data_IF_512894996583
#
_entry.id   IF_512894996583
#
_cell.length_a   1.000
_cell.length_b   1.000
_cell.length_c   1.000
_cell.angle_alpha   90.00
_cell.angle_beta   90.00
_cell.angle_gamma   90.00
#
_symmetry.space_group_name_H-M   'P 1'
#
loop_
_entity.id
_entity.type
_entity.pdbx_description
1 polymer ?
#
# COMPACT_ATOMS: atom_id res chain seq x y z
N UNK A 1 -14.22 17.87 -10.10
CA UNK A 1 -14.04 17.31 -8.91
C UNK A 1 -12.87 18.24 -8.22
N UNK A 2 -12.73 19.33 -7.38
CA UNK A 2 -11.79 20.04 -6.72
C UNK A 2 -10.35 19.74 -6.63
N UNK A 3 -9.44 20.31 -6.55
CA UNK A 3 -8.22 19.61 -5.83
C UNK A 3 -8.16 19.42 -4.76
N UNK A 4 -8.70 20.27 -3.67
CA UNK A 4 -9.29 19.84 -2.01
C UNK A 4 -10.10 18.72 -1.96
N UNK A 5 -10.95 18.42 -3.04
CA UNK A 5 -11.75 17.20 -2.84
C UNK A 5 -10.53 15.75 -2.83
N UNK A 6 -9.66 15.58 -3.68
CA UNK A 6 -8.66 14.70 -3.83
C UNK A 6 -7.86 14.61 -3.10
N UNK A 7 -7.33 15.87 -2.21
CA UNK A 7 -7.17 15.78 -1.46
C UNK A 7 -7.24 15.41 0.09
N UNK A 8 -8.42 15.48 0.33
CA UNK A 8 -9.35 14.87 1.69
C UNK A 8 -9.54 13.63 1.22
N UNK A 9 -10.22 13.16 -0.14
CA UNK A 9 -10.21 11.77 -0.61
C UNK A 9 -9.01 10.71 -0.48
N UNK A 10 -7.45 11.28 -1.11
CA UNK A 10 -6.46 10.88 -0.71
C UNK A 10 -5.92 10.49 1.05
N UNK A 11 -6.37 11.30 1.70
CA UNK A 11 -6.34 11.67 3.02
C UNK A 11 -6.71 10.10 3.56
N UNK A 12 -8.36 9.98 3.02
CA UNK A 12 -9.21 9.69 3.44
C UNK A 12 -8.68 8.26 3.23
N UNK A 13 -7.96 7.51 1.81
CA UNK A 13 -7.22 6.43 1.76
C UNK A 13 -5.86 6.10 2.52
N UNK A 14 -5.57 7.19 3.17
CA UNK A 14 -4.36 7.14 3.52
C UNK A 14 -4.54 6.48 4.84
N UNK A 15 -5.39 6.77 5.64
CA UNK A 15 -6.23 6.33 7.04
C UNK A 15 -6.66 5.28 6.98
N UNK A 16 -7.20 4.39 5.68
CA UNK A 16 -7.87 3.74 5.35
C UNK A 16 -6.88 2.25 4.87
N UNK A 17 -5.53 2.58 4.07
CA UNK A 17 -4.50 1.49 3.81
C UNK A 17 -3.83 1.69 5.70
N UNK A 18 -3.20 2.38 6.25
CA UNK A 18 -2.75 2.28 7.66
C UNK A 18 -3.70 1.20 8.50
N UNK A 19 -5.30 1.28 8.75
CA UNK A 19 -6.11 0.52 9.56
C UNK A 19 -5.92 -0.85 8.89
N UNK A 20 -5.96 -0.96 7.42
CA UNK A 20 -5.64 -2.34 6.77
C UNK A 20 -4.40 -2.99 7.35
N UNK A 21 -2.92 -2.43 7.26
CA UNK A 21 -1.85 -2.54 7.22
C UNK A 21 -2.21 -3.41 8.57
N UNK A 22 -2.41 -2.24 10.15
CA UNK A 22 -2.62 -3.00 11.10
C UNK A 22 -3.32 -3.99 11.68
N UNK A 23 -4.62 -4.30 10.82
CA UNK A 23 -5.26 -5.98 10.81
C UNK A 23 -4.26 -6.94 10.29
N UNK A 24 -3.61 -6.46 8.93
CA UNK A 24 -2.96 -7.57 8.58
C UNK A 24 -1.45 -7.98 9.32
N UNK A 25 -0.89 -6.93 9.74
CA UNK A 25 0.24 -7.15 10.51
C UNK A 25 -0.03 -8.16 11.88
N UNK A 26 -1.13 -7.43 12.82
CA UNK A 26 -1.65 -8.34 13.82
C UNK A 26 -2.17 -9.92 13.58
N UNK A 27 -2.38 -10.49 12.11
CA UNK A 27 -2.96 -11.02 11.52
C UNK A 27 -1.37 -12.55 11.19
N UNK A 28 -0.22 -11.52 10.96
CA UNK A 28 0.99 -11.90 10.07
C UNK A 28 1.37 -13.33 11.68
N UNK A 29 1.73 -13.24 12.68
CA UNK A 29 1.82 -14.20 13.23
C UNK A 29 1.15 -15.32 14.00
N UNK A 30 -0.45 -14.76 13.23
CA UNK A 30 -1.80 -16.09 13.09
C UNK A 30 -1.28 -16.95 11.80
N UNK A 31 -0.87 -16.74 11.02
CA UNK A 31 -0.71 -17.02 9.61
C UNK A 31 0.52 -17.96 9.64
N UNK A 32 0.37 -19.19 10.21
CA UNK A 32 1.55 -20.12 10.14
C UNK A 32 1.33 -21.78 9.41
N UNK A 33 2.40 -22.21 9.29
CA UNK A 33 2.61 -23.79 8.80
C UNK A 33 1.86 -24.37 9.69
N UNK A 34 1.06 -25.46 9.63
CA UNK A 34 1.08 -26.44 10.67
C UNK A 34 2.49 -27.49 10.75
N UNK A 35 3.39 -27.36 11.61
CA UNK A 35 4.63 -28.49 12.09
C UNK A 35 4.22 -29.53 11.48
N UNK A 36 3.37 -30.27 11.95
CA UNK A 36 3.30 -31.66 11.11
C UNK A 36 2.71 -31.67 9.74
N UNK A 37 1.74 -31.21 8.95
CA UNK A 37 0.94 -31.46 8.05
C UNK A 37 1.69 -30.64 6.79
N UNK A 38 2.10 -29.14 7.79
CA UNK A 38 2.27 -28.37 6.62
C UNK A 38 1.51 -27.06 5.79
N UNK A 39 0.48 -27.67 6.07
CA UNK A 39 -1.18 -26.90 5.87
C UNK A 39 -1.32 -25.70 6.63
N UNK A 40 -1.13 -24.89 5.71
CA UNK A 40 -1.28 -23.23 6.14
C UNK A 40 -2.66 -23.07 6.83
N UNK A 41 -2.75 -22.09 7.89
CA UNK A 41 -3.88 -21.67 8.84
C UNK A 41 -4.35 -21.15 7.92
N UNK A 42 -5.95 -21.53 7.47
CA UNK A 42 -6.95 -20.70 6.79
C UNK A 42 -7.10 -19.05 7.36
N UNK A 43 -7.17 -18.44 6.35
CA UNK A 43 -7.34 -16.77 6.83
C UNK A 43 -8.32 -16.37 7.33
N UNK A 44 -8.93 -15.93 8.41
CA UNK A 44 -9.72 -15.31 8.92
C UNK A 44 -10.52 -14.73 8.18
N UNK A 45 -12.39 -14.67 8.14
CA UNK A 45 -13.07 -13.65 7.32
C UNK A 45 -12.77 -12.16 7.22
N UNK A 46 -12.14 -11.92 8.44
CA UNK A 46 -11.26 -10.27 8.66
C UNK A 46 -10.43 -9.83 8.05
N UNK A 47 -9.41 -11.10 7.78
CA UNK A 47 -8.16 -11.03 6.90
C UNK A 47 -8.63 -11.13 5.94
N UNK A 48 -9.39 -12.13 5.21
CA UNK A 48 -10.04 -11.37 3.91
C UNK A 48 -10.75 -10.43 3.25
N UNK A 49 -11.48 -10.22 4.49
CA UNK A 49 -12.30 -8.42 3.79
C UNK A 49 -11.05 -7.66 4.10
N UNK A 50 -10.23 -7.72 4.41
CA UNK A 50 -8.86 -6.56 4.73
C UNK A 50 -8.26 -7.17 3.70
N UNK A 51 -7.68 -7.93 2.88
CA UNK A 51 -6.72 -7.97 1.30
C UNK A 51 -7.68 -7.40 0.68
N UNK A 52 -9.04 -7.73 0.38
CA UNK A 52 -9.63 -7.36 -0.17
C UNK A 52 -9.89 -5.62 -0.45
N UNK A 53 -10.45 -5.44 0.51
CA UNK A 53 -10.15 -3.60 0.67
C UNK A 53 -9.03 -2.87 0.42
N UNK A 54 -7.79 -3.45 0.72
CA UNK A 54 -6.24 -3.08 0.06
C UNK A 54 -6.15 -3.19 -1.27
N UNK A 55 -7.03 -4.41 -1.88
CA UNK A 55 -7.14 -4.55 -3.47
C UNK A 55 -7.70 -3.35 -4.30
N UNK A 56 -9.03 -3.49 -3.64
CA UNK A 56 -10.02 -1.83 -3.75
C UNK A 56 -8.97 -0.83 -3.57
N UNK A 57 -8.70 -0.27 -2.66
CA UNK A 57 -7.84 0.92 -2.45
C UNK A 57 -6.90 0.88 -3.92
N UNK A 58 -6.06 0.07 -4.17
CA UNK A 58 -5.16 -0.02 -5.30
C UNK A 58 -5.89 0.66 -6.56
N UNK A 59 -7.51 0.40 -6.67
CA UNK A 59 -7.70 0.57 -8.00
C UNK A 59 -8.15 2.33 -8.13
N UNK A 60 -8.10 2.77 -7.22
CA UNK A 60 -8.35 3.79 -6.92
C UNK A 60 -6.80 5.01 -7.39
N UNK A 61 -6.09 4.21 -6.62
CA UNK A 61 -4.80 5.40 -7.23
C UNK A 61 -4.42 5.68 -8.79
N UNK A 62 -4.64 5.27 -9.46
CA UNK A 62 -4.19 5.72 -10.96
C UNK A 62 -4.97 7.31 -11.10
N UNK A 63 -6.78 7.22 -10.65
CA UNK A 63 -7.16 8.48 -10.58
C UNK A 63 -6.39 9.52 -9.87
N UNK A 64 -5.90 9.13 -8.72
CA UNK A 64 -4.83 10.07 -7.79
C UNK A 64 -3.86 10.40 -7.97
N UNK A 65 -3.28 9.70 -9.19
CA UNK A 65 -1.84 9.96 -9.69
C UNK A 65 -1.90 10.94 -10.84
N UNK A 66 -3.07 10.87 -11.39
CA UNK A 66 -3.69 11.49 -12.90
C UNK A 66 -3.73 12.96 -11.90
N UNK A 67 -4.52 13.03 -11.10
CA UNK A 67 -4.73 14.64 -10.32
C UNK A 67 -3.33 15.60 -9.99
N UNK A 68 -2.63 14.46 -9.42
CA UNK A 68 -2.05 14.63 -8.58
C UNK A 68 -0.47 15.41 -9.60
N UNK A 69 -0.30 14.47 -11.21
CA UNK A 69 0.09 15.19 -11.68
C UNK A 69 -0.57 16.31 -12.79
N UNK A 70 -1.95 16.66 -12.98
CA UNK A 70 -2.34 17.85 -12.93
C UNK A 70 -2.27 19.22 -12.27
N UNK A 71 -2.33 18.61 -11.31
CA UNK A 71 -1.74 19.80 -9.90
C UNK A 71 -0.48 20.14 -10.07
N UNK A 72 0.42 19.45 -10.50
CA UNK A 72 1.64 19.74 -10.42
C UNK A 72 2.36 20.44 -11.69
N UNK A 73 1.72 20.50 -12.26
CA UNK A 73 1.84 20.76 -13.92
C UNK A 73 0.76 22.32 -13.90
N UNK A 74 0.13 22.19 -13.04
CA UNK A 74 -0.76 23.71 -13.19
C UNK A 74 0.04 24.69 -11.86
N UNK A 75 0.51 24.05 -10.79
CA UNK A 75 1.25 24.52 -10.00
C UNK A 75 2.75 25.03 -10.30
N UNK A 76 3.27 24.33 -11.34
CA UNK A 76 4.96 24.91 -12.09
C UNK A 76 4.70 26.11 -12.82
N UNK A 77 3.34 25.88 -13.16
CA UNK A 77 2.38 27.16 -14.24
C UNK A 77 2.49 28.57 -13.39
N UNK A 78 2.15 28.53 -12.52
CA UNK A 78 2.05 29.54 -11.39
C UNK A 78 3.36 30.02 -10.59
N UNK A 79 4.10 29.22 -9.61
CA UNK A 79 5.29 29.21 -8.89
C UNK A 79 6.70 28.86 -9.53
N UNK A 80 6.42 29.17 -10.26
CA UNK A 80 7.94 28.46 -11.24
C UNK A 80 8.80 27.29 -10.26
N UNK A 81 9.63 27.20 -9.67
CA UNK A 81 10.51 25.93 -9.59
C UNK A 81 9.92 25.32 -8.32
N UNK A 82 9.21 24.03 -8.18
CA UNK A 82 8.37 23.16 -7.24
C UNK A 82 9.81 22.29 -6.66
N UNK A 83 9.20 21.78 -4.72
CA UNK A 83 10.54 21.09 -4.08
C UNK A 83 10.44 19.22 -5.02
N UNK A 84 11.24 19.03 -5.28
CA UNK A 84 11.71 17.67 -5.91
C UNK A 84 10.76 16.63 -5.45
N UNK A 85 10.44 16.52 -3.88
CA UNK A 85 9.60 15.81 -3.03
C UNK A 85 8.00 15.98 -4.00
N UNK A 86 7.44 16.96 -4.36
CA UNK A 86 6.01 17.14 -4.94
C UNK A 86 6.33 16.90 -6.43
N UNK A 87 7.57 16.93 -7.08
CA UNK A 87 7.38 16.72 -8.61
C UNK A 87 7.58 15.34 -8.79
N UNK A 88 8.43 14.42 -8.27
CA UNK A 88 8.64 12.83 -7.62
C UNK A 88 7.47 12.25 -7.24
N UNK A 89 6.47 13.01 -6.16
CA UNK A 89 5.51 12.32 -5.83
C UNK A 89 4.20 11.51 -6.68
N UNK A 90 4.14 11.53 -7.24
CA UNK A 90 3.51 10.32 -8.39
C UNK A 90 4.16 9.41 -8.40
N UNK A 91 5.10 9.74 -9.13
CA UNK A 91 5.98 8.41 -9.85
C UNK A 91 6.53 7.04 -8.40
N UNK A 92 6.85 8.22 -7.18
CA UNK A 92 7.01 7.00 -5.79
C UNK A 92 5.62 6.64 -5.58
N UNK A 93 4.26 7.39 -5.55
CA UNK A 93 3.18 6.73 -5.19
C UNK A 93 3.14 5.46 -6.61
N UNK A 94 2.93 5.84 -7.65
CA UNK A 94 2.95 4.32 -8.64
C UNK A 94 4.10 3.56 -8.38
N UNK A 95 4.95 3.48 -8.17
CA UNK A 95 5.91 2.49 -7.47
C UNK A 95 5.82 1.48 -6.15
N UNK A 96 5.12 2.06 -4.96
CA UNK A 96 4.60 1.83 -3.70
C UNK A 96 3.30 1.53 -3.98
N UNK A 97 2.43 1.04 -5.12
CA UNK A 97 1.02 1.23 -5.27
C UNK A 97 1.23 -0.18 -5.90
N UNK A 98 2.61 -0.34 -7.06
CA UNK A 98 2.91 -1.44 -7.72
C UNK A 98 3.16 -2.55 -6.84
N UNK A 99 4.70 -2.19 -5.85
CA UNK A 99 5.03 -2.99 -4.67
C UNK A 99 3.44 -3.59 -4.09
N UNK A 100 3.15 -2.51 -3.69
CA UNK A 100 1.74 -3.37 -2.85
C UNK A 100 0.64 -4.33 -3.28
N UNK A 101 0.29 -4.60 -5.11
CA UNK A 101 0.08 -4.77 -5.47
C UNK A 101 0.68 -6.70 -5.74
N UNK A 102 1.79 -6.57 -6.05
CA UNK A 102 2.81 -7.87 -6.35
C UNK A 102 3.06 -8.21 -4.99
N UNK A 103 3.07 -7.91 -3.73
CA UNK A 103 2.87 -8.14 -2.29
C UNK A 103 1.70 -8.57 -2.00
N UNK A 104 0.37 -8.45 -2.47
CA UNK A 104 -0.69 -9.07 -2.92
C UNK A 104 -0.96 -10.15 -3.22
N UNK A 105 -0.95 -9.95 -4.43
CA UNK A 105 -0.68 -11.21 -5.83
C UNK A 105 0.03 -12.81 -4.53
N UNK A 106 1.55 -12.00 -4.04
CA UNK A 106 1.98 -13.21 -3.83
C UNK A 106 1.38 -13.82 -2.39
N UNK A 107 0.99 -13.12 -1.88
CA UNK A 107 0.03 -13.28 -0.54
C UNK A 107 -0.92 -14.27 -0.45
N UNK A 108 -1.72 -13.72 -1.42
CA UNK A 108 -3.46 -13.95 -2.08
C UNK A 108 -3.01 -15.34 -2.38
N UNK A 109 -1.83 -15.94 -3.35
CA UNK A 109 -1.35 -17.53 -4.12
C UNK A 109 -0.60 -18.08 -3.08
N UNK A 110 -0.21 -17.36 -1.71
CA UNK A 110 0.15 -18.60 -0.56
C UNK A 110 -0.91 -19.01 0.13
N UNK A 111 -2.12 -18.30 0.26
CA UNK A 111 -2.98 -18.53 0.77
C UNK A 111 -3.97 -19.40 -0.01
N UNK A 112 -4.58 -19.36 -1.11
CA UNK A 112 -4.78 -19.81 -2.11
C UNK A 112 -4.55 -21.48 -2.51
N UNK A 113 -3.01 -21.33 -2.03
CA UNK A 113 -2.34 -22.94 -2.16
C UNK A 113 -1.76 -23.41 -1.05
N UNK A 114 -2.46 -24.17 -0.23
CA UNK A 114 -2.32 -24.77 0.92
C UNK A 114 -0.88 -26.00 1.18
N UNK A 115 -0.77 -26.45 -0.44
CA UNK A 115 -0.60 -27.90 -0.16
C UNK A 115 0.41 -28.15 -1.77
N UNK A 116 2.06 -28.71 -1.35
CA UNK A 116 2.28 -29.66 -2.29
C UNK A 116 3.53 -30.46 -1.86
N UNK A 117 4.15 -30.41 -0.56
CA UNK A 117 5.32 -31.29 0.08
C UNK A 117 5.49 -31.20 0.89
N UNK A 118 5.90 -32.20 1.73
CA UNK A 118 6.81 -32.28 3.30
C UNK A 118 7.68 -30.83 3.46
N UNK A 119 7.63 -30.88 4.65
CA UNK A 119 8.72 -29.34 5.43
C UNK A 119 9.93 -30.06 5.71
N UNK A 120 10.86 -29.90 4.82
CA UNK A 120 11.81 -29.99 4.86
C UNK A 120 12.35 -28.56 5.72
N UNK A 121 12.97 -28.91 6.63
CA UNK A 121 13.06 -29.71 8.03
C UNK A 121 13.55 -28.87 9.35
N UNK A 122 13.00 -29.50 10.37
CA UNK A 122 13.15 -28.25 11.65
C UNK A 122 14.90 -27.57 11.99
N UNK A 123 15.64 -28.52 11.61
CA UNK A 123 17.20 -27.71 11.72
C UNK A 123 18.30 -28.47 10.78
N UNK A 124 18.65 -27.78 9.66
CA UNK A 124 19.33 -27.73 8.94
C UNK A 124 19.22 -28.34 7.19
N UNK A 125 19.73 -27.92 6.62
CA UNK A 125 20.19 -27.99 4.69
C UNK A 125 19.14 -27.50 3.99
N UNK A 126 19.13 -26.30 4.08
CA UNK A 126 18.62 -25.61 3.06
C UNK A 126 17.52 -24.50 3.41
N UNK A 127 17.76 -23.04 3.11
CA UNK A 127 16.74 -21.85 2.68
C UNK A 127 15.66 -22.71 2.46
N UNK A 128 14.09 -22.08 3.53
CA UNK A 128 12.73 -22.88 3.47
C UNK A 128 12.16 -22.67 1.32
N UNK A 129 11.90 -23.30 0.49
CA UNK A 129 11.87 -23.47 -0.77
C UNK A 129 10.31 -22.94 -0.46
N UNK A 130 9.84 -22.57 0.71
CA UNK A 130 8.27 -21.34 0.20
C UNK A 130 8.74 -20.50 1.28
N UNK A 131 7.59 -19.59 0.44
CA UNK A 131 6.99 -18.24 1.40
C UNK A 131 6.47 -18.66 2.58
N UNK A 132 6.55 -18.06 3.26
CA UNK A 132 6.23 -18.38 4.79
C UNK A 132 4.83 -17.36 4.88
N UNK A 133 3.40 -17.52 4.71
CA UNK A 133 2.50 -16.89 4.85
C UNK A 133 2.52 -15.71 5.93
N UNK A 134 2.97 -15.45 7.22
CA UNK A 134 2.84 -14.55 8.08
C UNK A 134 4.10 -13.69 7.56
N UNK A 135 5.58 -13.90 6.77
CA UNK A 135 6.18 -13.06 6.45
C UNK A 135 5.80 -12.22 5.05
N UNK A 136 4.78 -12.99 4.33
CA UNK A 136 3.80 -12.39 2.60
C UNK A 136 3.63 -11.18 3.78
N UNK A 137 2.71 -11.74 5.05
CA UNK A 137 1.53 -10.13 5.59
C UNK A 137 2.27 -9.50 5.94
N UNK A 138 3.42 -9.66 7.08
CA UNK A 138 4.34 -8.85 6.65
C UNK A 138 4.53 -7.73 5.91
N UNK A 139 5.11 -8.73 4.92
CA UNK A 139 5.54 -7.28 3.88
C UNK A 139 4.18 -6.81 2.92
N UNK A 140 3.37 -7.51 2.84
CA UNK A 140 1.59 -6.55 2.64
C UNK A 140 1.48 -5.73 3.52
N UNK A 141 1.84 -5.92 4.83
CA UNK A 141 1.29 -4.85 6.13
C UNK A 141 2.44 -3.57 5.58
N UNK A 142 3.82 -3.40 5.63
CA UNK A 142 4.72 -2.89 5.63
C UNK A 142 4.43 -1.82 4.11
N UNK A 143 4.13 -2.60 3.11
CA UNK A 143 4.51 -2.09 1.81
C UNK A 143 3.13 -0.83 1.91
N UNK A 144 1.61 -1.34 2.51
CA UNK A 144 0.67 -0.45 2.61
C UNK A 144 0.97 0.63 3.92
N UNK A 145 1.78 0.45 4.72
CA UNK A 145 2.10 1.37 5.42
C UNK A 145 2.60 2.36 5.01
N UNK A 146 3.80 2.21 4.09
CA UNK A 146 4.58 2.98 2.90
C UNK A 146 4.02 3.87 2.11
N UNK A 147 3.07 2.76 1.50
CA UNK A 147 2.05 3.91 0.49
C UNK A 147 1.31 5.24 0.89
N UNK A 148 0.43 4.57 2.08
CA UNK A 148 -0.48 5.49 2.95
C UNK A 148 0.79 6.35 3.61
N UNK A 149 1.22 6.48 3.97
CA UNK A 149 2.72 7.57 4.19
C UNK A 149 3.03 8.26 3.48
N UNK A 150 3.26 7.86 2.38
CA UNK A 150 3.32 8.92 1.02
C UNK A 150 2.39 9.31 0.66
N UNK A 151 1.11 9.03 0.40
CA UNK A 151 -0.18 10.00 0.07
C UNK A 151 0.01 10.84 1.24
N UNK A 152 0.00 10.30 2.44
CA UNK A 152 -0.46 11.34 3.48
C UNK A 152 0.26 12.96 3.03
N UNK A 153 1.99 12.57 2.97
CA UNK A 153 3.04 12.82 2.58
C UNK A 153 2.22 14.05 1.27
N UNK A 154 2.17 13.82 0.50
CA UNK A 154 2.10 14.08 -0.74
C UNK A 154 0.60 15.37 -0.50
N UNK A 155 -0.30 14.97 -0.04
CA UNK A 155 -1.22 15.65 0.70
C UNK A 155 -1.38 16.97 1.09
N UNK A 156 -0.15 16.72 2.63
CA UNK A 156 0.49 17.81 3.10
C UNK A 156 1.09 18.91 2.29
N UNK A 157 2.23 18.33 1.74
CA UNK A 157 2.80 19.23 0.72
C UNK A 157 2.12 20.11 -0.24
N UNK A 158 1.64 19.47 -0.71
CA UNK A 158 0.23 19.75 -2.02
C UNK A 158 -0.54 21.02 -1.34
N UNK A 159 -1.14 20.56 -0.31
CA UNK A 159 -1.89 21.77 0.53
C UNK A 159 -1.35 23.23 0.96
N UNK A 160 0.30 22.35 1.42
CA UNK A 160 0.86 23.71 2.18
C UNK A 160 1.38 24.36 0.99
N UNK A 161 1.73 24.05 -0.66
CA UNK A 161 2.13 24.68 -1.49
C UNK A 161 0.73 25.53 -2.21
N UNK A 162 -0.49 25.21 -1.74
CA UNK A 162 -1.70 25.76 -2.53
C UNK A 162 -1.73 27.15 -1.60
N UNK A 163 -1.64 26.77 -0.23
CA UNK A 163 -1.81 27.88 0.82
C UNK A 163 -0.54 28.91 0.53
N UNK A 164 0.12 28.78 0.03
CA UNK A 164 1.52 29.80 -0.31
C UNK A 164 1.20 30.41 -1.13
N UNK A 165 0.64 30.27 -2.33
CA UNK A 165 0.23 30.89 -3.51
C UNK A 165 -0.49 32.16 -3.42
N UNK A 166 -0.42 33.08 -3.25
CA UNK A 166 -1.77 34.81 -3.17
C UNK A 166 -2.92 33.79 -4.02
N UNK A 167 -4.27 33.88 -3.03
CA UNK A 167 -5.07 33.92 -3.91
C UNK A 167 -5.28 35.39 -4.38
N UNK A 168 -4.75 35.35 -5.54
CA UNK A 168 -5.49 36.86 -6.10
C UNK A 168 -7.10 37.02 -6.69
N UNK A 169 -7.50 37.30 -5.68
CA UNK A 169 -9.11 38.28 -5.33
C UNK A 169 -9.64 38.62 -6.71
N UNK A 170 -10.13 38.04 -7.46
CA UNK A 170 -11.26 38.57 -8.20
C UNK A 170 -12.16 39.29 -7.07
#
# INVERSE_FOLDING_TARGET
>A
MTWRQVHVEANREAARLQEAAAVVRRYAGMLRYHPVTGVATPPSPEVRGTLGRLRESLTRVPAWLDAFAQETAALERTSGALPQEVREGPQRLRVLADLLRAALDVLERVLAQPERAPLDAPYGLGAPRRPHPGAQATWVAERAEVLARELATQVVLRENLAARIPQTSR
#
